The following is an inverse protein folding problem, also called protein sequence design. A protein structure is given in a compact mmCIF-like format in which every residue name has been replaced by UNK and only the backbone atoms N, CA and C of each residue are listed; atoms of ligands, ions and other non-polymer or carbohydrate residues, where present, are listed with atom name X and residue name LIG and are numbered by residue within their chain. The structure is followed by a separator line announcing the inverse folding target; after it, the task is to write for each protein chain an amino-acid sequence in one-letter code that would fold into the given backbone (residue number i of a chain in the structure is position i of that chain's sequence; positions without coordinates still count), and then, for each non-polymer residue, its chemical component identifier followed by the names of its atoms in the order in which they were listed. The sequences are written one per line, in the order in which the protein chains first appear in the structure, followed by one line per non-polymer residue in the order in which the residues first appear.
data_IF_499369693480
#
_entry.id   IF_499369693480
#
_cell.length_a   1.000
_cell.length_b   1.000
_cell.length_c   1.000
_cell.angle_alpha   90.00
_cell.angle_beta   90.00
_cell.angle_gamma   90.00
#
_symmetry.space_group_name_H-M   'P 1'
#
loop_
_entity.id
_entity.type
_entity.pdbx_description
1 polymer ?
#
# COMPACT_ATOMS: atom_id res chain seq x y z
N UNK A 1 -1.09 -2.19 -21.08
CA UNK A 1 -0.10 -2.48 -21.21
C UNK A 1 1.32 -1.36 -21.08
N UNK A 2 1.46 -1.18 -20.53
CA UNK A 2 2.64 -0.98 -19.34
C UNK A 2 3.13 -1.95 -18.74
N UNK A 3 4.73 -1.77 -18.85
CA UNK A 3 5.23 -2.90 -18.00
C UNK A 3 6.11 -2.11 -16.65
N UNK A 4 5.47 -2.03 -15.58
CA UNK A 4 5.95 -1.24 -14.67
C UNK A 4 6.98 -2.11 -14.14
N UNK A 5 7.85 -1.47 -13.08
CA UNK A 5 8.91 -2.00 -11.73
C UNK A 5 8.87 -1.12 -10.64
N UNK A 6 8.49 -1.79 -9.77
CA UNK A 6 8.26 -0.97 -8.51
C UNK A 6 9.46 -0.78 -7.93
N UNK A 7 9.91 0.13 -6.99
CA UNK A 7 11.04 0.29 -6.35
C UNK A 7 10.80 0.79 -5.02
N UNK A 8 10.65 -0.36 -3.99
CA UNK A 8 9.90 0.02 -2.79
C UNK A 8 11.04 0.80 -1.62
N UNK A 9 11.10 1.76 -1.49
CA UNK A 9 12.01 2.77 -0.41
C UNK A 9 11.64 2.75 1.05
N UNK A 10 11.58 1.11 1.54
CA UNK A 10 11.36 1.11 2.94
C UNK A 10 12.41 1.69 4.25
N UNK A 11 11.80 2.07 5.10
CA UNK A 11 12.40 2.79 6.26
C UNK A 11 13.38 1.53 6.77
N UNK A 12 13.21 0.37 6.64
CA UNK A 12 13.83 -1.17 7.10
C UNK A 12 13.83 -1.98 5.63
N UNK A 13 14.62 -1.55 4.68
CA UNK A 13 14.55 -2.14 3.67
C UNK A 13 15.73 -2.65 3.45
N UNK A 14 16.17 -3.57 2.53
CA UNK A 14 17.28 -4.44 2.59
C UNK A 14 18.92 -3.69 2.78
N UNK A 15 20.01 -3.80 3.12
CA UNK A 15 21.19 -2.61 3.06
C UNK A 15 21.81 -2.72 2.08
N UNK A 16 21.86 -3.87 0.67
CA UNK A 16 21.74 -3.14 -0.32
C UNK A 16 20.56 -3.85 -1.70
N UNK A 17 20.14 -2.97 -2.67
CA UNK A 17 19.06 -3.08 -3.60
C UNK A 17 18.80 -5.01 -3.66
N UNK A 18 17.47 -5.59 -3.89
CA UNK A 18 17.35 -6.69 -3.88
C UNK A 18 16.32 -6.78 -4.96
N UNK A 19 16.42 -7.52 -6.24
CA UNK A 19 15.60 -7.47 -7.39
C UNK A 19 14.89 -8.87 -7.33
N UNK A 20 13.64 -8.76 -7.35
CA UNK A 20 12.48 -9.62 -7.37
C UNK A 20 11.91 -9.18 -9.04
N UNK A 21 12.52 -10.14 -9.86
CA UNK A 21 11.87 -10.96 -11.23
C UNK A 21 10.32 -10.53 -11.10
N UNK A 22 9.75 -9.98 -12.33
CA UNK A 22 8.37 -10.30 -12.37
C UNK A 22 8.14 -11.84 -12.66
N UNK A 23 7.07 -12.49 -12.21
CA UNK A 23 6.55 -13.60 -12.22
C UNK A 23 7.34 -14.32 -11.06
N UNK A 24 8.38 -14.14 -10.47
CA UNK A 24 8.82 -14.90 -9.31
C UNK A 24 7.48 -15.76 -8.66
N UNK A 25 7.53 -17.29 -7.91
CA UNK A 25 6.68 -17.60 -7.37
C UNK A 25 6.80 -17.32 -6.17
N UNK A 26 6.24 -16.29 -5.30
CA UNK A 26 6.06 -15.70 -4.11
C UNK A 26 4.64 -16.02 -3.32
N UNK A 27 4.66 -17.40 -2.71
CA UNK A 27 3.83 -17.88 -2.08
C UNK A 27 4.20 -18.19 -0.33
N UNK A 28 2.99 -18.19 0.04
CA UNK A 28 3.59 -17.84 1.76
C UNK A 28 4.33 -18.75 2.27
N UNK A 29 4.68 -19.55 1.92
CA UNK A 29 6.09 -20.78 2.21
C UNK A 29 7.23 -20.10 1.63
N UNK A 30 7.26 -19.65 0.74
CA UNK A 30 8.37 -18.84 0.05
C UNK A 30 8.87 -17.80 0.95
N UNK A 31 7.77 -16.94 1.36
CA UNK A 31 7.95 -15.73 1.95
C UNK A 31 8.55 -16.54 3.70
N UNK A 32 7.91 -17.42 3.87
CA UNK A 32 8.20 -17.95 5.50
C UNK A 32 9.77 -18.54 5.29
N UNK A 33 9.95 -19.03 4.16
CA UNK A 33 11.68 -19.42 4.01
C UNK A 33 12.64 -18.35 3.99
N UNK A 34 11.82 -17.07 3.47
CA UNK A 34 12.51 -15.84 3.99
C UNK A 34 13.06 -15.25 4.95
N UNK A 35 11.71 -15.66 6.35
CA UNK A 35 11.77 -15.39 7.27
C UNK A 35 12.68 -16.32 7.91
N UNK A 36 13.14 -17.28 7.45
CA UNK A 36 13.76 -18.60 8.54
C UNK A 36 15.28 -18.35 8.18
N UNK A 37 15.07 -17.87 6.85
CA UNK A 37 16.75 -17.49 6.75
C UNK A 37 17.49 -15.84 7.15
N UNK A 38 16.28 -15.55 8.60
CA UNK A 38 16.69 -14.17 9.05
C UNK A 38 16.59 -12.73 7.98
N UNK A 39 15.69 -12.82 6.76
CA UNK A 39 15.06 -11.80 5.45
C UNK A 39 14.05 -11.07 6.39
N UNK A 40 13.69 -10.33 5.96
CA UNK A 40 12.52 -9.27 6.29
C UNK A 40 11.43 -9.87 5.39
N UNK A 41 10.66 -10.97 5.26
CA UNK A 41 9.86 -11.61 4.72
C UNK A 41 8.68 -10.74 4.11
N UNK A 42 8.12 -9.80 5.17
CA UNK A 42 7.28 -8.50 4.65
C UNK A 42 7.46 -7.58 4.38
N UNK A 43 8.84 -7.47 3.32
CA UNK A 43 9.10 -6.19 2.80
C UNK A 43 8.12 -5.83 1.91
N UNK A 44 7.84 -4.48 1.36
CA UNK A 44 7.09 -3.63 0.93
C UNK A 44 7.14 -4.57 -0.85
N UNK A 45 8.62 -4.49 -1.14
CA UNK A 45 8.93 -5.28 -2.32
C UNK A 45 8.42 -6.51 -2.37
N UNK A 46 8.06 -7.35 -1.43
CA UNK A 46 7.73 -8.86 -1.35
C UNK A 46 6.23 -8.69 -1.64
N UNK A 47 5.52 -7.76 -0.71
CA UNK A 47 4.18 -7.56 -0.97
C UNK A 47 3.87 -6.61 -2.47
N UNK A 48 4.25 -5.41 -3.11
CA UNK A 48 4.32 -5.30 -4.28
C UNK A 48 4.42 -6.88 -5.55
N UNK A 49 5.52 -7.56 -5.02
CA UNK A 49 5.29 -8.55 -5.93
C UNK A 49 4.24 -9.29 -6.15
N UNK A 50 3.83 -9.84 -5.01
CA UNK A 50 3.08 -10.75 -4.29
C UNK A 50 1.40 -9.91 -5.22
N UNK A 51 1.24 -8.87 -5.05
CA UNK A 51 -0.29 -8.26 -5.41
C UNK A 51 -0.37 -7.89 -7.09
N UNK A 52 0.69 -7.26 -7.53
CA UNK A 52 0.86 -6.60 -8.77
C UNK A 52 1.27 -7.51 -9.66
N UNK A 53 2.40 -8.70 -9.11
CA UNK A 53 3.25 -9.27 -10.45
C UNK A 53 4.08 -9.05 -11.14
N UNK A 54 4.53 -7.26 -10.92
CA UNK A 54 5.36 -6.99 -11.52
C UNK A 54 6.68 -7.21 -10.72
N UNK A 55 7.96 -7.06 -11.77
CA UNK A 55 9.07 -6.64 -11.44
C UNK A 55 9.51 -5.41 -10.13
N UNK A 56 9.95 -6.47 -8.85
CA UNK A 56 10.29 -5.10 -8.02
C UNK A 56 11.59 -4.68 -7.56
N UNK A 57 11.95 -3.94 -6.91
CA UNK A 57 13.61 -3.77 -6.20
C UNK A 57 13.18 -3.54 -5.08
N UNK A 58 13.45 -3.89 -3.64
CA UNK A 58 14.00 -3.26 -2.73
C UNK A 58 15.33 -3.01 -2.10
N UNK A 59 14.55 -1.33 -1.69
CA UNK A 59 15.70 -0.54 -1.30
C UNK A 59 15.73 -0.02 0.13
N UNK A 60 16.79 0.68 0.74
CA UNK A 60 16.47 0.84 2.14
C UNK A 60 16.62 2.33 1.97
N UNK A 61 16.09 3.36 3.27
CA UNK A 61 16.30 4.36 2.88
C UNK A 61 15.92 4.88 5.04
N UNK A 62 16.85 5.88 5.61
CA UNK A 62 16.49 5.84 6.78
C UNK A 62 16.62 7.57 7.27
N UNK A 63 16.43 7.77 8.28
CA UNK A 63 16.79 8.85 9.01
C UNK A 63 16.48 10.12 8.25
N UNK A 64 16.22 11.15 9.24
CA UNK A 64 15.62 12.70 8.65
C UNK A 64 16.57 13.42 8.30
N UNK A 65 17.00 14.13 7.00
CA UNK A 65 18.01 15.27 6.64
C UNK A 65 17.22 16.26 6.45
N UNK A 66 18.13 17.82 6.36
CA UNK A 66 17.29 18.93 6.06
C UNK A 66 16.31 18.77 4.84
N UNK A 67 14.89 19.80 4.93
CA UNK A 67 14.11 20.01 4.46
C UNK A 67 13.55 18.62 3.96
N UNK A 68 12.99 17.32 4.61
CA UNK A 68 12.38 16.33 4.11
C UNK A 68 13.37 15.48 3.09
N UNK A 69 15.11 15.71 3.10
CA UNK A 69 16.34 14.55 3.13
C UNK A 69 15.80 13.39 3.90
N UNK A 70 16.80 12.41 3.45
CA UNK A 70 17.08 10.87 4.39
C UNK A 70 18.95 11.12 4.24
N UNK A 71 18.92 11.07 5.48
CA UNK A 71 20.10 10.30 6.36
C UNK A 71 20.94 9.58 5.22
N UNK A 72 20.38 8.10 5.07
CA UNK A 72 20.69 7.60 4.67
C UNK A 72 19.62 6.75 3.50
N UNK A 73 20.41 6.40 2.51
CA UNK A 73 19.83 5.88 0.81
C UNK A 73 20.05 4.67 0.39
N UNK A 74 19.76 3.83 -0.03
CA UNK A 74 20.41 3.33 -1.01
C UNK A 74 19.10 2.81 -2.29
N UNK A 75 18.28 3.91 -2.34
CA UNK A 75 17.78 4.07 -3.14
C UNK A 75 17.72 4.36 -4.86
N UNK A 76 19.02 4.97 -4.93
CA UNK A 76 19.49 5.31 -6.54
C UNK A 76 20.20 4.20 -6.41
N UNK A 77 20.90 3.41 -6.36
CA UNK A 77 21.63 2.28 -6.72
C UNK A 77 20.18 0.86 -6.95
N UNK A 78 18.61 1.05 -6.17
CA UNK A 78 17.75 0.22 -6.64
C UNK A 78 17.44 0.83 -7.49
N UNK A 79 17.18 2.13 -8.30
CA UNK A 79 16.67 2.84 -9.20
C UNK A 79 17.70 2.27 -10.76
N UNK A 80 18.92 2.11 -10.40
CA UNK A 80 20.05 1.53 -11.02
C UNK A 80 19.74 0.14 -11.57
N UNK A 81 19.38 -0.64 -10.58
CA UNK A 81 18.86 -2.27 -10.78
C UNK A 81 17.76 -2.26 -11.31
N UNK A 82 16.58 -1.36 -11.44
CA UNK A 82 15.43 -1.09 -11.80
C UNK A 82 15.34 -0.84 -13.10
N UNK A 83 16.68 0.16 -13.73
CA UNK A 83 16.51 0.70 -15.17
C UNK A 83 17.15 -0.58 -16.20
N UNK A 84 17.78 -1.53 -15.68
CA UNK A 84 18.34 -3.16 -16.33
C UNK A 84 17.50 -3.86 -16.06
N UNK A 85 16.20 -3.80 -16.28
CA UNK A 85 15.12 -4.56 -16.03
C UNK A 85 14.07 -4.53 -17.28
N UNK A 86 14.02 -3.62 -17.81
CA UNK A 86 13.73 -3.17 -19.09
C UNK A 86 12.12 -3.25 -18.97
N UNK A 87 11.74 -2.21 -17.96
CA UNK A 87 10.48 -1.85 -17.75
C UNK A 87 10.30 -0.28 -18.28
N UNK A 88 8.68 -0.05 -18.89
CA UNK A 88 8.90 1.12 -19.49
C UNK A 88 8.14 2.34 -17.85
N UNK A 89 8.51 2.30 -17.01
CA UNK A 89 7.50 2.93 -16.34
C UNK A 89 8.18 2.59 -14.94
N UNK A 90 9.09 3.41 -13.86
CA UNK A 90 9.14 3.21 -12.91
C UNK A 90 8.35 3.84 -11.91
N UNK A 91 7.84 3.25 -10.78
CA UNK A 91 7.05 3.14 -9.48
C UNK A 91 8.17 3.19 -8.42
N UNK A 92 8.08 4.50 -8.01
CA UNK A 92 8.59 4.67 -6.43
C UNK A 92 8.11 4.91 -5.41
N UNK A 93 7.51 3.66 -4.30
CA UNK A 93 6.79 3.67 -3.55
C UNK A 93 7.74 3.76 -2.21
N UNK A 94 6.74 4.45 -1.20
CA UNK A 94 7.53 4.38 0.10
C UNK A 94 6.45 5.10 1.11
N UNK A 95 6.48 4.77 2.27
CA UNK A 95 5.66 5.40 3.25
C UNK A 95 6.43 7.01 4.13
N UNK A 96 5.71 7.39 5.22
CA UNK A 96 6.22 8.58 6.01
C UNK A 96 6.46 9.94 5.26
N UNK A 97 7.03 10.90 5.88
CA UNK A 97 6.79 12.33 5.62
C UNK A 97 8.62 12.40 4.56
N UNK A 98 9.66 11.62 4.64
CA UNK A 98 10.58 11.79 3.52
C UNK A 98 9.94 12.15 2.55
N UNK A 99 10.57 12.85 1.83
CA UNK A 99 10.43 12.79 -0.29
C UNK A 99 11.31 11.73 -0.58
N UNK A 100 11.23 11.53 -1.88
CA UNK A 100 11.92 10.77 -2.46
C UNK A 100 12.84 10.84 -2.59
N UNK A 101 14.05 9.60 -2.52
CA UNK A 101 15.35 10.35 -2.39
C UNK A 101 16.11 10.49 -3.81
N UNK A 102 15.34 10.42 -4.84
CA UNK A 102 15.41 10.61 -6.35
C UNK A 102 15.03 11.14 -7.00
N UNK A 103 14.79 11.96 -8.31
CA UNK A 103 13.98 12.45 -8.66
C UNK A 103 12.85 11.56 -9.60
N UNK A 104 11.32 12.28 -9.58
CA UNK A 104 10.02 11.40 -10.09
C UNK A 104 9.67 12.40 -10.85
N UNK A 105 9.24 11.94 -12.09
CA UNK A 105 8.76 13.14 -13.15
C UNK A 105 7.55 13.24 -12.69
N UNK A 106 6.68 12.86 -12.36
CA UNK A 106 4.90 12.51 -11.48
C UNK A 106 5.23 11.93 -10.32
N UNK A 107 4.75 12.64 -9.19
CA UNK A 107 4.17 12.37 -8.23
C UNK A 107 2.77 12.03 -7.73
N UNK A 108 2.59 11.13 -6.46
CA UNK A 108 1.05 11.14 -5.94
C UNK A 108 1.29 11.11 -4.28
N UNK A 109 1.05 12.26 -3.99
CA UNK A 109 0.61 12.36 -2.42
C UNK A 109 -0.66 11.25 -2.06
N UNK A 110 -0.14 10.46 -0.91
CA UNK A 110 -0.91 9.80 -0.24
C UNK A 110 -1.79 10.31 1.76
N UNK A 111 -2.55 10.27 1.70
CA UNK A 111 -3.38 11.13 3.11
C UNK A 111 -4.66 10.49 3.77
N UNK A 112 -4.08 9.92 4.77
CA UNK A 112 -5.21 9.66 5.65
C UNK A 112 -6.07 10.62 5.91
N UNK A 113 -7.80 10.16 4.89
CA UNK A 113 -8.83 11.17 5.46
C UNK A 113 -8.94 11.35 7.48
N UNK A 114 -8.10 10.82 8.27
CA UNK A 114 -8.48 10.89 9.58
C UNK A 114 -7.01 11.62 10.06
N UNK A 115 -6.04 12.21 9.24
CA UNK A 115 -4.73 12.55 9.86
C UNK A 115 -5.08 14.18 10.44
N UNK A 116 -4.43 14.40 11.31
CA UNK A 116 -4.43 15.88 12.14
C UNK A 116 -4.12 16.62 10.88
N UNK A 117 -5.04 17.34 10.55
CA UNK A 117 -4.81 18.51 9.05
C UNK A 117 -3.12 19.56 9.53
N UNK A 118 -2.92 19.79 10.31
CA UNK A 118 -1.46 20.26 10.84
C UNK A 118 -0.57 19.25 10.39
N UNK A 119 -0.17 18.01 9.44
CA UNK A 119 0.78 17.52 8.68
C UNK A 119 0.64 17.43 7.27
N UNK A 120 -0.70 18.32 7.53
CA UNK A 120 -0.70 18.93 5.48
C UNK A 120 -0.60 20.30 5.49
N UNK A 121 -0.88 20.83 6.62
CA UNK A 121 -0.37 22.36 6.54
C UNK A 121 0.85 22.92 7.68
N UNK A 122 1.35 22.37 8.52
CA UNK A 122 2.58 22.19 9.01
C UNK A 122 3.79 21.67 8.71
N UNK A 123 4.88 21.80 9.07
CA UNK A 123 6.29 21.10 8.69
C UNK A 123 6.53 21.06 6.99
N UNK A 124 6.62 20.27 6.43
CA UNK A 124 6.59 19.76 5.01
C UNK A 124 5.82 19.49 4.61
N UNK A 125 4.60 19.32 4.98
CA UNK A 125 3.09 19.25 4.60
C UNK A 125 2.63 19.75 3.42
N UNK A 126 2.93 21.29 3.34
CA UNK A 126 2.72 22.05 2.00
C UNK A 126 3.25 21.87 1.21
N UNK A 127 4.91 21.81 0.95
CA UNK A 127 5.45 20.87 0.07
C UNK A 127 5.32 19.93 -0.55
N UNK A 128 5.23 19.17 0.14
CA UNK A 128 4.30 17.52 -0.50
C UNK A 128 3.22 17.94 -1.31
N UNK A 129 2.25 19.08 -0.80
CA UNK A 129 1.14 19.14 -1.43
C UNK A 129 1.15 19.95 -2.95
N UNK A 130 2.59 20.78 -2.40
CA UNK A 130 2.88 21.32 -3.83
C UNK A 130 3.50 21.11 -4.88
N UNK A 131 4.32 19.90 -4.29
CA UNK A 131 5.28 19.01 -5.38
C UNK A 131 3.84 18.02 -6.06
N UNK A 132 3.05 17.53 -5.10
CA UNK A 132 1.74 16.36 -6.04
C UNK A 132 1.28 16.25 -7.14
N UNK A 133 1.14 16.01 -8.17
CA UNK A 133 0.41 15.53 -9.44
C UNK A 133 -0.72 15.49 -8.87
N UNK A 134 -1.11 14.50 -8.04
CA UNK A 134 -2.10 13.86 -7.93
C UNK A 134 -2.47 13.71 -6.26
N UNK A 135 -3.36 14.13 -5.63
CA UNK A 135 -3.84 13.73 -4.28
C UNK A 135 -4.32 12.62 -3.84
N UNK A 136 -4.06 11.71 -3.00
CA UNK A 136 -5.01 10.49 -2.60
C UNK A 136 -5.33 10.32 -1.15
N UNK A 137 -6.96 11.08 -1.23
CA UNK A 137 -7.32 10.99 0.54
C UNK A 137 -8.02 9.42 0.79
N UNK A 138 -7.23 8.85 1.68
CA UNK A 138 -7.40 7.55 1.58
C UNK A 138 -8.20 7.33 2.77
N UNK A 139 -9.15 6.02 3.03
CA UNK A 139 -9.97 6.17 4.26
C UNK A 139 -11.42 6.79 4.75
N UNK A 140 -11.56 7.28 3.84
CA UNK A 140 -12.54 8.10 3.60
C UNK A 140 -13.92 7.62 3.79
N UNK A 141 -14.61 6.97 4.71
CA UNK A 141 -15.40 6.24 5.20
C UNK A 141 -15.75 5.96 6.76
N UNK A 142 -16.92 6.27 7.62
CA UNK A 142 -17.17 5.62 8.52
C UNK A 142 -17.21 4.21 8.57
N UNK A 143 -16.31 3.38 9.86
CA UNK A 143 -16.17 4.32 11.30
C UNK A 143 -14.92 4.47 11.28
N UNK A 144 -14.10 4.78 9.97
CA UNK A 144 -12.39 4.99 10.16
C UNK A 144 -12.33 6.37 9.99
N UNK A 145 -13.00 7.00 8.87
CA UNK A 145 -13.12 8.75 8.74
C UNK A 145 -14.66 9.19 9.33
N UNK A 146 -14.65 10.19 9.81
CA UNK A 146 -16.15 11.24 10.46
C UNK A 146 -15.99 12.34 8.52
N UNK A 147 -16.78 12.45 8.34
CA UNK A 147 -16.95 13.92 7.09
C UNK A 147 -16.30 14.68 7.30
N UNK A 148 -16.50 14.87 9.00
CA UNK A 148 -16.11 16.43 9.36
C UNK A 148 -14.06 16.55 9.46
N UNK A 149 -13.87 14.84 9.69
CA UNK A 149 -11.98 14.88 9.42
C UNK A 149 -11.57 14.37 8.18
N UNK A 150 -12.35 13.73 7.20
CA UNK A 150 -12.09 13.95 5.52
C UNK A 150 -12.07 15.45 5.41
N UNK A 151 -13.52 16.34 5.56
CA UNK A 151 -13.38 18.02 5.24
C UNK A 151 -12.53 18.50 5.45
N UNK A 152 -12.16 18.23 7.18
CA UNK A 152 -10.75 19.41 7.74
C UNK A 152 -9.40 18.73 6.72
N UNK A 153 -9.61 17.51 6.36
CA UNK A 153 -8.08 17.70 5.68
C UNK A 153 -7.99 17.78 3.76
N UNK A 154 -9.29 17.81 3.63
CA UNK A 154 -9.31 18.62 1.97
C UNK A 154 -9.30 20.06 2.24
N UNK A 155 -10.08 20.81 3.34
CA UNK A 155 -9.75 22.25 3.55
C UNK A 155 -8.27 22.20 3.09
N UNK A 156 -7.28 21.42 4.46
CA UNK A 156 -5.99 21.83 4.06
C UNK A 156 -4.93 21.74 3.05
N UNK A 157 -5.33 20.51 2.28
CA UNK A 157 -5.21 20.65 1.28
C UNK A 157 -5.07 21.86 -0.12
N UNK A 158 -6.69 22.36 0.09
CA UNK A 158 -6.91 23.52 -0.75
C UNK A 158 -6.71 24.59 -0.42
N UNK A 159 -6.37 25.28 0.64
CA UNK A 159 -5.84 25.75 1.29
C UNK A 159 -3.99 26.26 0.93
N UNK A 160 -3.47 24.82 0.95
CA UNK A 160 -2.28 25.04 0.26
C UNK A 160 -2.35 25.62 -1.41
N UNK A 161 -2.58 24.36 -2.13
CA UNK A 161 -2.70 24.32 -3.94
C UNK A 161 -4.28 23.98 -4.32
N UNK A 162 -4.61 24.18 -5.66
CA UNK A 162 -6.20 23.52 -6.30
C UNK A 162 -5.23 23.22 -7.18
N UNK A 163 -3.99 22.81 -7.66
CA UNK A 163 -3.25 22.41 -9.04
C UNK A 163 -3.13 21.01 -9.10
N UNK A 164 -2.87 20.15 -8.14
CA UNK A 164 -3.43 18.93 -8.21
C UNK A 164 -4.67 18.49 -8.19
N UNK A 165 -5.49 17.56 -8.79
CA UNK A 165 -6.79 16.39 -8.93
C UNK A 165 -6.45 15.84 -7.61
N UNK A 166 -7.76 16.11 -6.61
CA UNK A 166 -7.54 15.13 -5.33
C UNK A 166 -8.49 14.46 -5.19
N UNK A 167 -8.56 13.20 -4.88
CA UNK A 167 -9.42 11.98 -5.48
C UNK A 167 -9.75 11.29 -3.61
N UNK A 168 -10.72 10.92 -3.33
CA UNK A 168 -11.82 10.70 -1.73
C UNK A 168 -11.54 9.05 -2.55
N UNK A 169 -10.83 7.90 -1.33
CA UNK A 169 -10.61 6.74 -1.76
C UNK A 169 -11.33 6.13 -0.20
N UNK A 170 -11.68 5.20 -0.23
CA UNK A 170 -11.96 3.88 0.92
C UNK A 170 -10.90 2.81 0.31
N UNK A 171 -10.66 2.02 1.02
CA UNK A 171 -9.77 1.19 1.20
C UNK A 171 -10.51 -0.59 0.84
N UNK A 172 -10.59 -1.96 -0.06
CA UNK A 172 -11.92 -2.51 0.05
C UNK A 172 -10.33 -3.79 -0.04
N UNK A 173 -10.95 -4.86 0.51
CA UNK A 173 -10.25 -6.34 0.66
C UNK A 173 -10.12 -6.77 -0.76
N UNK A 174 -8.83 -7.22 -1.39
CA UNK A 174 -9.22 -8.37 -2.22
C UNK A 174 -7.99 -9.60 -1.80
N UNK A 175 -9.02 -10.85 -2.02
CA UNK A 175 -8.36 -12.36 -1.55
C UNK A 175 -7.43 -12.48 -2.91
N UNK A 176 -6.46 -13.03 -2.95
CA UNK A 176 -5.32 -13.14 -3.93
C UNK A 176 -5.69 -14.85 -4.23
N UNK A 177 -6.47 -15.02 -4.34
CA UNK A 177 -7.27 -16.56 -4.05
C UNK A 177 -8.21 -16.88 -3.80
N UNK A 178 -8.54 -18.34 -4.48
CA UNK A 178 -10.23 -18.87 -3.93
C UNK A 178 -10.52 -18.53 -2.30
N UNK A 179 -11.73 -17.91 -2.07
CA UNK A 179 -12.61 -18.40 -0.99
C UNK A 179 -13.83 -18.39 -1.23
N UNK A 180 -14.52 -18.74 -1.86
CA UNK A 180 -16.12 -18.78 -1.69
C UNK A 180 -16.33 -20.21 -1.79
N UNK A 181 -17.48 -19.90 -0.44
CA UNK A 181 -17.85 -21.36 0.27
C UNK A 181 -17.24 -21.30 1.10
N UNK A 182 -15.98 -21.16 0.98
CA UNK A 182 -14.98 -21.34 2.49
C UNK A 182 -14.85 -20.96 3.78
N UNK A 183 -15.01 -20.97 5.05
CA UNK A 183 -14.58 -20.73 6.20
C UNK A 183 -13.58 -19.77 6.14
N UNK A 184 -13.40 -18.71 6.44
CA UNK A 184 -12.10 -17.55 6.33
C UNK A 184 -12.09 -16.81 7.72
N UNK A 185 -11.12 -16.92 8.15
CA UNK A 185 -10.49 -16.58 9.50
C UNK A 185 -9.39 -15.06 8.64
N UNK A 186 -10.16 -13.82 9.21
CA UNK A 186 -9.68 -12.52 8.11
C UNK A 186 -8.68 -11.96 9.26
N UNK A 187 -7.36 -11.76 9.09
CA UNK A 187 -6.14 -11.18 9.83
C UNK A 187 -6.18 -9.61 8.88
N UNK A 188 -6.10 -8.32 9.80
CA UNK A 188 -6.05 -7.17 8.72
C UNK A 188 -5.23 -6.13 9.77
N UNK A 189 -4.37 -5.18 9.38
CA UNK A 189 -3.73 -4.51 10.29
C UNK A 189 -4.96 -2.95 9.84
N UNK A 190 -5.98 -3.12 10.14
CA UNK A 190 -7.44 -2.35 9.86
C UNK A 190 -7.63 -2.01 11.36
N UNK A 191 -7.95 -1.07 11.89
CA UNK A 191 -8.92 -0.87 12.88
C UNK A 191 -10.21 -1.92 13.81
N UNK A 192 -10.00 -2.17 15.02
CA UNK A 192 -11.34 -3.33 15.19
C UNK A 192 -12.75 -2.76 14.43
N UNK A 193 -12.71 -1.16 14.86
CA UNK A 193 -14.01 -1.23 14.39
C UNK A 193 -14.43 -0.99 12.89
N UNK A 194 -13.41 -1.00 12.13
CA UNK A 194 -13.24 -1.15 10.13
C UNK A 194 -13.56 -2.54 10.20
N UNK A 195 -13.48 -3.53 11.07
CA UNK A 195 -13.07 -4.81 10.72
C UNK A 195 -14.34 -5.82 10.54
N UNK A 196 -14.96 -5.41 10.88
CA UNK A 196 -16.40 -5.63 10.93
C UNK A 196 -17.29 -5.08 9.34
N UNK A 197 -16.78 -3.80 8.64
CA UNK A 197 -17.34 -3.38 7.16
C UNK A 197 -16.59 -3.94 6.45
N UNK A 198 -15.42 -4.54 6.58
CA UNK A 198 -14.60 -5.18 5.40
C UNK A 198 -14.99 -7.03 5.70
N UNK A 199 -15.03 -7.29 6.49
CA UNK A 199 -15.60 -8.84 6.95
C UNK A 199 -17.19 -8.85 5.81
N UNK A 200 -18.14 -7.95 5.88
CA UNK A 200 -19.36 -8.16 5.68
C UNK A 200 -19.07 -7.96 4.11
N UNK A 201 -18.08 -6.83 3.57
CA UNK A 201 -17.22 -6.69 2.41
C UNK A 201 -16.86 -7.70 1.52
N UNK A 202 -16.20 -8.27 2.33
CA UNK A 202 -15.94 -9.95 1.80
C UNK A 202 -16.70 -10.81 1.65
N UNK A 203 -17.47 -11.10 2.30
CA UNK A 203 -19.04 -12.18 2.15
C UNK A 203 -19.95 -11.81 1.40
N UNK A 204 -19.58 -10.34 1.03
CA UNK A 204 -20.88 -9.73 -0.20
C UNK A 204 -20.64 -10.29 -1.36
N UNK A 205 -19.02 -9.66 -1.72
CA UNK A 205 -18.50 -9.69 -2.42
C UNK A 205 -18.18 -10.92 -3.47
N UNK A 206 -16.91 -12.07 -2.10
CA UNK A 206 -16.17 -12.99 -2.65
C UNK A 206 -17.01 -14.75 -2.40
N UNK A 207 -18.66 -13.97 -1.77
CA UNK A 207 -19.11 -15.30 -0.99
C UNK A 207 -18.54 -16.62 -0.09
N UNK A 208 -17.48 -15.87 0.52
CA UNK A 208 -16.91 -17.01 1.60
C UNK A 208 -17.68 -16.63 2.81
N UNK A 209 -17.44 -17.60 4.11
CA UNK A 209 -18.05 -17.05 5.56
C UNK A 209 -17.15 -16.78 6.46
N UNK A 210 -17.08 -15.19 7.20
CA UNK A 210 -15.78 -14.79 7.76
C UNK A 210 -16.37 -15.29 8.96
N UNK A 211 -15.93 -16.19 9.47
CA UNK A 211 -15.87 -16.46 10.79
C UNK A 211 -15.04 -16.52 12.01
N UNK A 212 -14.48 -15.61 11.95
CA UNK A 212 -14.05 -14.85 12.75
C UNK A 212 -12.83 -13.86 12.19
N UNK A 213 -12.23 -12.44 13.02
CA UNK A 213 -11.55 -11.34 11.95
C UNK A 213 -10.54 -10.91 13.47
N UNK A 214 -9.15 -10.54 12.60
CA UNK A 214 -8.39 -10.17 13.76
C UNK A 214 -7.89 -9.01 13.49
N UNK A 215 -7.83 -7.88 14.09
CA UNK A 215 -7.28 -6.70 13.85
C UNK A 215 -5.94 -6.27 14.37
N UNK A 216 -5.32 -7.41 14.85
CA UNK A 216 -4.39 -7.41 15.55
C UNK A 216 -2.92 -8.18 14.56
N UNK A 217 -3.05 -7.87 13.61
CA UNK A 217 -1.73 -8.78 12.49
C UNK A 217 -0.43 -8.28 12.60
N UNK A 218 -0.25 -6.80 12.81
CA UNK A 218 1.19 -6.46 13.71
C UNK A 218 1.27 -6.53 14.71
N UNK A 219 0.43 -7.30 15.88
CA UNK A 219 0.72 -7.42 16.96
C UNK A 219 0.76 -9.13 17.09
N UNK A 220 2.25 -10.07 16.87
CA UNK A 220 2.27 -11.67 17.19
C UNK A 220 1.85 -12.30 18.42
N UNK A 221 2.00 -11.94 19.93
CA UNK A 221 1.52 -12.39 20.89
C UNK A 221 0.00 -12.28 20.16
N UNK A 222 -0.85 -11.30 20.19
CA UNK A 222 -2.13 -11.16 20.17
C UNK A 222 -3.08 -11.93 18.88
N UNK A 223 -2.15 -11.78 17.68
CA UNK A 223 -2.72 -12.59 16.72
C UNK A 223 -3.13 -13.87 17.00
N UNK A 224 -1.59 -14.11 17.82
CA UNK A 224 -1.80 -16.30 18.21
C UNK A 224 -2.86 -16.08 18.71
N UNK A 225 -2.93 -15.90 19.96
CA UNK A 225 -4.19 -16.07 21.14
C UNK A 225 -5.69 -15.70 19.88
N UNK A 226 -5.80 -15.06 19.06
CA UNK A 226 -6.52 -14.70 18.30
C UNK A 226 -6.91 -16.04 17.21
N UNK A 227 -6.01 -16.60 16.67
CA UNK A 227 -5.76 -17.88 15.82
C UNK A 227 -6.40 -19.04 16.61
N UNK A 228 -5.77 -19.15 18.23
CA UNK A 228 -6.01 -20.44 18.65
C UNK A 228 -7.64 -20.64 19.14
N UNK A 229 -8.08 -19.13 19.51
CA UNK A 229 -9.82 -18.93 19.92
C UNK A 229 -10.76 -19.07 19.32
N UNK A 230 -10.10 -18.79 17.72
CA UNK A 230 -10.79 -19.42 16.41
C UNK A 230 -12.01 -20.22 16.46
N UNK A 231 -13.11 -20.55 15.94
CA UNK A 231 -13.68 -21.31 15.68
C UNK A 231 -13.18 -22.01 14.10
N UNK A 232 -13.23 -23.32 13.63
CA UNK A 232 -12.62 -23.59 12.80
C UNK A 232 -12.69 -22.72 11.49
N UNK A 233 -11.87 -22.93 10.63
CA UNK A 233 -11.87 -22.16 9.44
C UNK A 233 -10.81 -22.86 8.19
N UNK A 234 -11.05 -22.98 6.73
CA UNK A 234 -10.50 -23.53 5.56
C UNK A 234 -9.55 -22.22 5.29
N UNK A 235 -9.65 -21.25 5.20
CA UNK A 235 -8.48 -19.78 5.16
C UNK A 235 -8.48 -19.39 6.16
N UNK A 236 -6.76 -18.73 5.90
CA UNK A 236 -6.31 -17.58 6.89
C UNK A 236 -6.57 -16.31 5.56
N UNK A 237 -7.19 -15.59 6.00
CA UNK A 237 -6.73 -14.62 4.70
C UNK A 237 -6.21 -13.33 5.48
N UNK A 238 -5.18 -12.71 4.79
CA UNK A 238 -4.31 -11.90 5.74
C UNK A 238 -3.84 -10.95 4.60
N UNK A 239 -3.65 -9.97 5.06
CA UNK A 239 -2.50 -8.63 4.47
C UNK A 239 -1.30 -9.29 4.80
N UNK A 240 -0.16 -8.93 3.69
CA UNK A 240 1.30 -8.97 3.71
C UNK A 240 2.11 -7.79 4.63
N UNK A 241 2.04 -8.40 6.20
CA UNK A 241 2.47 -7.22 6.71
C UNK A 241 3.51 -7.81 7.70
N UNK A 242 4.88 -7.30 8.04
CA UNK A 242 6.06 -7.41 8.40
C UNK A 242 6.29 -8.23 9.28
N UNK A 243 4.79 -8.45 10.64
CA UNK A 243 5.31 -9.26 11.75
C UNK A 243 4.75 -10.29 11.77
N UNK A 244 3.76 -10.92 10.80
CA UNK A 244 2.72 -11.61 10.78
C UNK A 244 2.82 -12.93 9.63
N UNK A 245 3.51 -12.86 8.94
CA UNK A 245 3.74 -14.08 7.51
C UNK A 245 4.18 -15.28 8.35
N UNK A 246 5.38 -15.39 9.03
CA UNK A 246 5.37 -16.20 10.26
C UNK A 246 4.85 -16.84 10.75
N UNK A 247 4.41 -15.58 11.95
CA UNK A 247 2.94 -16.54 12.79
C UNK A 247 1.47 -17.22 11.82
N UNK A 248 1.31 -16.31 11.20
CA UNK A 248 0.32 -16.66 10.63
C UNK A 248 0.16 -17.91 9.84
N UNK A 249 1.41 -17.88 8.75
CA UNK A 249 1.59 -19.23 7.87
C UNK A 249 1.82 -20.48 9.10
N UNK A 250 2.55 -20.56 9.96
CA UNK A 250 2.54 -21.80 11.26
C UNK A 250 1.04 -22.10 11.43
N UNK A 251 0.35 -21.08 11.84
CA UNK A 251 -0.76 -21.52 12.58
C UNK A 251 -1.57 -21.93 11.86
N UNK A 252 -1.62 -21.96 10.77
CA UNK A 252 -2.84 -22.11 9.86
C UNK A 252 -2.03 -23.29 8.97
N UNK A 253 -0.32 -23.68 8.61
CA UNK A 253 -0.48 -25.06 8.53
C UNK A 253 -0.70 -25.83 9.72
N UNK A 254 -0.89 -25.26 11.19
CA UNK A 254 -1.01 -26.22 12.54
C UNK A 254 -2.39 -26.50 12.16
N UNK A 255 -3.33 -26.04 11.53
CA UNK A 255 -5.02 -26.34 11.66
C UNK A 255 -5.33 -27.06 10.09
N UNK A 256 -4.56 -26.82 9.16
CA UNK A 256 -4.63 -27.77 8.23
C UNK A 256 -4.81 -26.64 7.17
N UNK A 257 -5.22 -24.77 7.50
CA UNK A 257 -6.01 -24.01 6.82
C UNK A 257 -5.16 -23.67 5.81
N UNK A 258 -5.73 -23.08 5.02
CA UNK A 258 -4.51 -22.49 3.64
C UNK A 258 -4.74 -21.08 4.04
N UNK A 259 -3.04 -20.19 3.47
CA UNK A 259 -2.95 -18.90 3.75
C UNK A 259 -3.24 -18.48 2.22
N UNK A 260 -4.06 -17.22 2.59
CA UNK A 260 -4.77 -16.29 0.96
C UNK A 260 -4.21 -14.72 1.50
N UNK A 261 -3.07 -14.72 0.49
CA UNK A 261 -2.76 -13.26 0.80
C UNK A 261 -3.97 -12.10 0.08
N UNK A 262 -4.39 -10.97 1.16
CA UNK A 262 -5.47 -10.01 0.94
C UNK A 262 -4.83 -8.45 0.31
N UNK A 263 -5.03 -8.24 -0.62
CA UNK A 263 -4.53 -6.93 -0.72
C UNK A 263 -5.63 -6.07 -0.62
N UNK A 264 -4.93 -4.70 -0.59
CA UNK A 264 -6.27 -3.59 -0.22
C UNK A 264 -6.17 -2.52 -1.43
N UNK A 265 -7.50 -2.99 -2.10
CA UNK A 265 -7.15 -1.76 -3.17
C UNK A 265 -8.25 -0.42 -2.99
N UNK A 266 -7.90 0.53 -3.32
CA UNK A 266 -8.58 1.62 -3.28
C UNK A 266 -9.46 1.86 -4.28
N UNK A 267 -10.99 2.15 -3.65
CA UNK A 267 -12.09 2.70 -4.47
C UNK A 267 -12.19 3.72 -4.39
N UNK A 268 -12.66 4.59 -5.14
CA UNK A 268 -12.85 6.32 -5.19
C UNK A 268 -14.27 6.34 -4.97
N UNK A 269 -14.55 7.21 -4.28
CA UNK A 269 -15.91 7.79 -3.49
C UNK A 269 -15.81 8.81 -3.77
N UNK A 270 -15.12 9.93 -4.21
CA UNK A 270 -15.37 11.32 -4.38
C UNK A 270 -14.20 11.96 -5.45
N UNK A 271 -14.36 13.25 -6.13
CA UNK A 271 -13.25 13.87 -6.77
C UNK A 271 -13.95 15.21 -5.48
N UNK A 272 -12.97 15.99 -5.37
CA UNK A 272 -12.74 16.94 -4.67
C UNK A 272 -12.65 17.94 -5.50
N UNK A 273 -13.73 18.64 -6.23
CA UNK A 273 -13.49 19.49 -6.85
C UNK A 273 -14.85 20.78 -6.99
N UNK A 274 -15.51 21.47 -7.64
CA UNK A 274 -15.81 22.79 -7.18
C UNK A 274 -17.62 22.41 -7.21
N UNK A 275 -17.53 20.93 -8.43
CA UNK A 275 -18.41 20.43 -8.74
C UNK A 275 -19.20 18.90 -7.55
N UNK A 276 -18.21 18.72 -6.49
CA UNK A 276 -18.62 17.61 -5.60
C UNK A 276 -18.65 15.95 -6.65
N UNK A 277 -18.25 16.17 -7.73
CA UNK A 277 -18.44 14.88 -8.56
C UNK A 277 -18.04 13.81 -7.87
N UNK A 278 -19.27 12.78 -8.42
CA UNK A 278 -19.08 10.98 -7.59
C UNK A 278 -17.96 10.78 -8.12
N UNK A 279 -17.21 10.09 -7.41
CA UNK A 279 -16.30 8.85 -7.78
C UNK A 279 -17.30 7.80 -8.62
N UNK A 280 -16.03 7.40 -10.05
CA UNK A 280 -16.85 6.45 -10.71
C UNK A 280 -15.84 4.79 -10.84
N UNK A 281 -16.44 3.89 -11.15
CA UNK A 281 -15.20 2.91 -11.71
C UNK A 281 -14.46 3.20 -12.46
N UNK A 282 -13.10 3.35 -12.28
CA UNK A 282 -12.05 3.52 -13.66
C UNK A 282 -11.40 4.93 -13.42
N UNK A 283 -11.76 6.00 -12.52
CA UNK A 283 -11.61 7.65 -11.84
C UNK A 283 -10.24 7.22 -11.73
N UNK A 284 -10.04 5.93 -10.65
CA UNK A 284 -7.91 5.84 -10.38
C UNK A 284 -7.56 5.98 -11.57
N UNK A 285 -7.76 5.35 -12.66
CA UNK A 285 -7.39 4.34 -13.48
C UNK A 285 -6.88 5.40 -14.35
N UNK A 286 -8.04 6.17 -14.89
CA UNK A 286 -7.53 7.71 -15.73
C UNK A 286 -6.75 8.46 -14.93
N UNK A 287 -6.89 8.69 -13.51
CA UNK A 287 -6.06 9.64 -12.94
C UNK A 287 -4.65 9.43 -13.33
N UNK A 288 -4.64 7.70 -12.52
CA UNK A 288 -3.04 6.93 -13.06
C UNK A 288 -2.95 7.38 -14.02
N UNK A 289 -3.49 7.03 -15.15
CA UNK A 289 -3.04 6.72 -16.81
C UNK A 289 -2.28 8.11 -17.17
N UNK A 290 -3.05 9.58 -16.77
CA UNK A 290 -2.75 10.89 -16.72
C UNK A 290 -1.23 10.91 -15.86
N UNK A 291 -1.44 10.41 -15.07
CA UNK A 291 0.16 10.59 -14.19
C UNK A 291 1.14 10.38 -15.12
N UNK A 292 1.22 8.52 -16.02
CA UNK A 292 1.82 8.13 -16.50
C UNK A 292 2.53 8.71 -17.63
N UNK A 293 1.33 9.29 -18.66
CA UNK A 293 1.64 10.22 -19.90
C UNK A 293 2.00 11.45 -19.49
N UNK A 294 1.95 12.50 -18.31
CA UNK A 294 2.71 13.39 -17.26
C UNK A 294 4.33 12.94 -17.21
N UNK A 295 4.58 11.85 -16.81
CA UNK A 295 5.49 11.76 -16.38
C UNK A 295 6.66 10.98 -17.92
N UNK A 296 5.99 10.17 -18.67
CA UNK A 296 6.77 10.17 -19.92
C UNK A 296 7.00 11.21 -20.46
N UNK A 297 6.29 12.96 -20.86
CA UNK A 297 5.83 14.25 -21.26
C UNK A 297 7.60 14.49 -20.64
N UNK A 298 6.98 14.74 -19.12
CA UNK A 298 8.57 15.28 -18.47
C UNK A 298 9.82 14.63 -18.87
N UNK A 299 10.07 13.15 -18.73
CA UNK A 299 11.13 12.68 -19.12
C UNK A 299 11.99 13.18 -19.94
N UNK A 300 10.59 12.88 -21.09
CA UNK A 300 11.27 13.19 -22.71
C UNK A 300 12.24 14.93 -22.54
N UNK A 301 11.80 15.82 -21.78
CA UNK A 301 12.25 17.29 -22.13
C UNK A 301 13.51 17.14 -21.18
N UNK A 302 13.91 16.09 -20.12
CA UNK A 302 15.14 15.93 -19.48
C UNK A 302 16.36 15.84 -20.90
N UNK A 303 17.52 16.78 -20.71
CA UNK A 303 18.20 16.69 -22.11
C UNK A 303 19.34 15.79 -21.67
N UNK A 304 19.35 14.24 -22.47
CA UNK A 304 19.70 13.47 -22.14
C UNK A 304 21.76 13.47 -22.32
N UNK A 305 22.44 13.13 -21.55
CA UNK A 305 23.75 13.76 -20.35
C UNK A 305 24.80 13.32 -21.92
#
# INVERSE_FOLDING_TARGET
GRTPVVVAMGRGGPPAPVVVPAGTPLDPAALLAVADAGGHAASDFYEDAVTTGAATVGARRCGGGLAGAVGFSNVAAAVRAANELGGDLLVLEGSGSALPAVHADATVLVVPGDCDPEFVRGYLGPYRVLLADLVLVTMCEPPRSTPAQIEAVLGAIRSISRRAPVLRTVLRPVPMGMVAGEKVFFATTAPAPVAGTLAAYLQERYGCEVVATSSRLADRPALRADLEAAPAFDVLLMELKAAAVDVAARAASAVGARVVVCDNRPVVTGVDDDAGAAGGEGTLAEAVGRLAQMADERFGRHPTP
#
